data_IF_089591447922
#
_entry.id   IF_089591447922
#
_cell.length_a   1.000
_cell.length_b   1.000
_cell.length_c   1.000
_cell.angle_alpha   90.00
_cell.angle_beta   90.00
_cell.angle_gamma   90.00
#
_symmetry.space_group_name_H-M   'P 1'
#
loop_
_entity.id
_entity.type
_entity.pdbx_description
1 polymer ?
#
# COMPACT_ATOMS: atom_id res chain seq x y z
N UNK A 1 -6.57 6.43 -5.22
CA UNK A 1 -7.09 7.43 -3.58
C UNK A 1 -5.04 7.62 -3.67
N UNK A 2 -4.97 6.64 -3.40
CA UNK A 2 -2.95 6.95 -2.85
C UNK A 2 -2.34 7.89 -3.72
N UNK A 3 -2.06 7.72 -5.26
CA UNK A 3 -1.16 8.82 -5.77
C UNK A 3 -2.01 10.19 -5.24
N UNK A 4 -3.35 10.38 -5.51
CA UNK A 4 -4.19 11.44 -5.11
C UNK A 4 -3.38 12.32 -3.71
N UNK A 5 -3.43 11.32 -2.67
CA UNK A 5 -3.20 11.42 -1.30
C UNK A 5 -1.74 12.34 -1.66
N UNK A 6 -0.67 11.76 -2.28
CA UNK A 6 0.57 11.81 -2.32
C UNK A 6 0.67 13.10 -3.42
N UNK A 7 0.16 13.16 -4.40
CA UNK A 7 -0.18 14.32 -5.51
C UNK A 7 -0.59 15.29 -4.15
N UNK A 8 -1.56 15.65 -3.42
CA UNK A 8 -2.00 16.58 -2.74
C UNK A 8 -0.97 16.97 -1.77
N UNK A 9 -0.58 16.62 -1.28
CA UNK A 9 0.45 16.59 0.18
C UNK A 9 1.75 17.23 -0.60
N UNK A 10 2.50 16.86 -1.62
CA UNK A 10 3.66 17.45 -2.84
C UNK A 10 2.88 18.65 -3.35
N UNK A 11 2.03 18.86 -4.30
CA UNK A 11 1.52 20.08 -4.16
C UNK A 11 1.50 21.62 -3.45
N UNK A 12 0.75 21.11 -2.02
CA UNK A 12 0.99 22.06 -0.86
C UNK A 12 2.47 22.44 -0.54
N UNK A 13 2.93 21.55 -0.40
CA UNK A 13 4.87 21.10 -0.47
C UNK A 13 5.39 22.85 -1.33
N UNK A 14 4.66 22.75 -2.27
CA UNK A 14 5.61 23.69 -3.74
C UNK A 14 6.12 22.73 -4.56
N UNK A 15 6.00 21.17 -4.28
CA UNK A 15 6.76 20.56 -5.42
C UNK A 15 6.45 19.81 -6.74
N UNK A 16 6.69 19.54 -7.54
CA UNK A 16 6.37 18.89 -8.73
C UNK A 16 5.39 17.97 -8.34
N UNK A 17 3.92 17.70 -8.86
CA UNK A 17 3.51 16.46 -8.71
C UNK A 17 4.27 15.61 -9.70
N UNK A 18 4.71 13.86 -9.11
CA UNK A 18 5.04 13.18 -9.48
C UNK A 18 4.24 12.21 -11.03
N UNK A 19 5.21 11.30 -11.60
CA UNK A 19 4.41 10.51 -12.85
C UNK A 19 4.21 9.09 -12.11
N UNK A 20 3.20 8.57 -12.62
CA UNK A 20 1.81 7.73 -11.49
C UNK A 20 2.38 6.52 -12.44
N UNK A 21 2.68 5.32 -11.98
CA UNK A 21 3.02 4.34 -12.20
C UNK A 21 1.12 3.38 -12.02
N UNK A 22 0.79 3.40 -13.31
CA UNK A 22 -1.12 2.76 -13.28
C UNK A 22 -1.36 1.13 -13.88
N UNK A 23 -1.72 0.52 -13.00
CA UNK A 23 -1.76 -0.85 -13.88
C UNK A 23 -3.17 -0.52 -15.01
N UNK A 24 -3.08 -1.56 -16.39
CA UNK A 24 -3.46 -1.69 -17.12
C UNK A 24 -5.09 -1.95 -17.21
N UNK A 25 -5.46 -3.00 -15.47
CA UNK A 25 -6.51 -3.06 -15.02
C UNK A 25 -7.37 -1.68 -15.27
N UNK A 26 -6.79 -0.56 -14.77
CA UNK A 26 -7.76 0.49 -14.54
C UNK A 26 -8.45 1.38 -16.02
N UNK A 27 -7.92 0.83 -17.24
CA UNK A 27 -7.88 1.65 -18.26
C UNK A 27 -8.72 0.83 -19.25
N UNK A 28 -9.97 0.46 -18.59
CA UNK A 28 -11.07 -0.16 -19.60
C UNK A 28 -11.89 0.36 -20.19
N UNK A 29 -11.59 1.82 -20.07
CA UNK A 29 -12.62 2.71 -20.57
C UNK A 29 -11.43 4.06 -21.51
N UNK A 30 -11.51 4.14 -22.72
CA UNK A 30 -10.71 4.75 -23.37
C UNK A 30 -10.26 6.36 -22.93
N UNK A 31 -11.24 7.13 -22.56
CA UNK A 31 -11.43 8.36 -22.06
C UNK A 31 -10.70 8.30 -20.69
N UNK A 32 -11.04 7.04 -19.68
CA UNK A 32 -10.11 7.03 -18.19
C UNK A 32 -8.62 6.90 -18.87
N UNK A 33 -8.09 6.34 -19.95
CA UNK A 33 -6.85 6.47 -20.23
C UNK A 33 -6.25 7.43 -20.46
N UNK A 34 -6.73 8.68 -21.98
CA UNK A 34 -6.57 9.87 -21.17
C UNK A 34 -6.52 11.17 -20.28
N UNK A 35 -7.67 10.80 -19.40
CA UNK A 35 -7.79 11.43 -18.06
C UNK A 35 -6.55 11.07 -17.34
N UNK A 36 -5.62 9.59 -17.10
CA UNK A 36 -4.63 9.34 -16.81
C UNK A 36 -3.68 9.50 -16.85
N UNK A 37 -3.20 9.62 -18.40
CA UNK A 37 -2.02 10.37 -18.83
C UNK A 37 -1.98 11.95 -18.78
N UNK A 38 -2.84 12.56 -18.96
CA UNK A 38 -3.08 14.25 -18.34
C UNK A 38 -2.42 14.00 -17.29
N UNK A 39 -2.73 13.47 -15.76
CA UNK A 39 -2.48 13.43 -14.76
C UNK A 39 -0.81 12.93 -14.62
N UNK A 40 -0.04 12.77 -15.66
CA UNK A 40 1.65 12.13 -15.71
C UNK A 40 1.41 10.78 -15.80
N UNK A 41 0.60 9.92 -15.42
CA UNK A 41 0.45 8.49 -15.51
C UNK A 41 0.63 7.94 -16.92
N UNK A 42 1.34 7.20 -16.43
CA UNK A 42 2.12 5.76 -17.36
C UNK A 42 1.36 4.31 -16.95
N UNK A 43 1.82 3.59 -18.28
CA UNK A 43 0.66 1.72 -18.17
C UNK A 43 2.12 0.85 -17.77
N UNK A 44 1.74 0.18 -16.34
CA UNK A 44 2.25 -0.93 -16.24
C UNK A 44 1.50 -2.06 -16.08
N UNK A 45 2.14 -2.82 -17.38
CA UNK A 45 1.32 -3.79 -18.38
C UNK A 45 1.21 -5.33 -17.36
N UNK A 46 0.34 -5.61 -16.43
CA UNK A 46 0.13 -6.64 -16.02
C UNK A 46 -0.37 -7.25 -16.76
N UNK A 47 -1.37 -7.93 -17.84
CA UNK A 47 -2.03 -9.15 -18.31
C UNK A 47 -0.96 -9.95 -19.73
N UNK A 48 -0.05 -9.44 -19.30
CA UNK A 48 1.11 -10.05 -20.61
C UNK A 48 1.44 -11.64 -20.07
N UNK A 49 1.21 -12.41 -20.91
CA UNK A 49 1.16 -13.87 -20.48
C UNK A 49 2.93 -14.30 -21.07
N UNK A 50 2.41 -13.82 -22.52
CA UNK A 50 4.54 -14.09 -22.78
C UNK A 50 5.49 -14.00 -22.16
N UNK A 51 6.50 -14.71 -22.12
CA UNK A 51 7.74 -14.34 -21.36
C UNK A 51 8.50 -13.50 -21.51
N UNK A 52 8.66 -13.27 -23.23
CA UNK A 52 9.43 -12.49 -23.70
C UNK A 52 8.77 -11.24 -23.61
N UNK A 53 7.98 -11.20 -24.28
CA UNK A 53 6.82 -9.97 -24.07
C UNK A 53 7.07 -9.41 -22.49
N UNK A 54 7.01 -10.08 -21.79
CA UNK A 54 6.67 -9.75 -20.30
C UNK A 54 8.09 -9.09 -19.75
N UNK A 55 9.45 -9.43 -20.10
CA UNK A 55 11.04 -9.42 -19.97
C UNK A 55 11.28 -7.68 -20.45
N UNK A 56 10.47 -7.21 -22.32
CA UNK A 56 10.57 -6.31 -22.92
C UNK A 56 9.93 -5.57 -22.31
N UNK A 57 8.57 -5.64 -21.97
CA UNK A 57 7.77 -4.65 -21.21
C UNK A 57 8.46 -3.90 -19.57
N UNK A 58 8.89 -5.18 -18.94
CA UNK A 58 9.37 -4.47 -17.83
C UNK A 58 11.11 -3.80 -18.22
N UNK A 59 11.43 -4.17 -18.90
CA UNK A 59 12.82 -3.57 -19.64
C UNK A 59 13.24 -2.27 -19.66
N UNK A 60 11.50 -1.82 -20.87
CA UNK A 60 11.20 -0.60 -21.19
C UNK A 60 10.80 0.17 -20.04
N UNK A 61 9.92 -0.56 -19.31
CA UNK A 61 9.49 0.33 -18.04
C UNK A 61 10.46 0.48 -17.12
N UNK A 62 11.35 -0.28 -16.74
CA UNK A 62 12.36 0.06 -16.30
C UNK A 62 13.27 0.99 -16.46
N UNK A 63 13.57 1.67 -17.92
CA UNK A 63 14.39 2.30 -18.70
C UNK A 63 13.58 3.74 -18.59
N UNK A 64 12.13 3.68 -19.00
CA UNK A 64 11.57 4.83 -18.61
C UNK A 64 11.77 5.23 -17.08
N UNK A 65 11.67 4.56 -16.37
CA UNK A 65 11.56 5.17 -14.73
C UNK A 65 12.86 5.89 -14.98
N UNK A 66 14.35 4.66 -14.88
CA UNK A 66 15.39 5.25 -14.93
C UNK A 66 15.96 7.37 -15.62
N UNK A 67 14.93 7.38 -16.60
CA UNK A 67 14.83 8.46 -17.70
C UNK A 67 14.32 9.26 -16.73
N UNK A 68 12.87 8.93 -16.43
CA UNK A 68 12.11 10.35 -15.59
C UNK A 68 13.08 10.33 -14.65
N UNK A 69 13.59 9.91 -13.49
CA UNK A 69 13.97 10.17 -12.39
C UNK A 69 15.50 10.76 -12.51
N UNK A 70 16.44 10.21 -13.62
CA UNK A 70 18.13 10.63 -13.86
C UNK A 70 17.88 11.61 -15.00
N UNK A 71 17.14 11.94 -15.73
CA UNK A 71 16.95 12.58 -16.51
C UNK A 71 16.70 14.21 -16.87
N UNK A 72 15.01 13.61 -16.49
CA UNK A 72 13.82 14.83 -16.60
C UNK A 72 13.62 15.56 -15.73
N UNK A 73 14.53 14.92 -14.44
CA UNK A 73 14.28 15.15 -12.89
C UNK A 73 12.72 15.09 -12.55
N UNK A 74 12.26 14.07 -12.72
CA UNK A 74 10.64 13.51 -12.34
C UNK A 74 10.64 12.74 -11.13
N UNK A 75 10.40 12.60 -9.68
CA UNK A 75 9.62 12.04 -8.93
C UNK A 75 8.82 11.18 -9.83
N UNK A 76 8.51 9.86 -9.29
CA UNK A 76 7.64 8.44 -9.61
C UNK A 76 7.10 8.44 -8.61
N UNK A 77 5.60 8.02 -8.64
CA UNK A 77 4.88 7.43 -7.26
C UNK A 77 4.85 5.45 -8.11
N UNK A 78 4.87 4.79 -7.21
CA UNK A 78 4.83 3.68 -7.26
C UNK A 78 4.01 2.58 -6.05
N UNK A 79 3.45 1.60 -6.17
CA UNK A 79 3.32 1.35 -5.29
C UNK A 79 4.28 -0.03 -5.35
N UNK A 80 4.49 -0.49 -3.90
CA UNK A 80 5.36 -1.35 -3.76
C UNK A 80 4.65 -2.91 -3.56
N UNK A 81 3.79 -3.10 -4.10
CA UNK A 81 3.14 -4.66 -5.02
C UNK A 81 2.08 -4.48 -5.64
N UNK A 82 1.53 -5.46 -6.17
CA UNK A 82 0.95 -5.99 -6.69
C UNK A 82 -0.98 -5.62 -6.57
N UNK A 83 -1.79 -5.03 -6.23
CA UNK A 83 -2.94 -4.69 -5.58
C UNK A 83 -3.20 -4.15 -4.18
N UNK A 84 -4.28 -4.00 -3.94
CA UNK A 84 -4.39 -3.65 -2.46
C UNK A 84 -4.29 -4.11 -1.60
N UNK A 85 -3.13 -4.89 -0.28
CA UNK A 85 -3.75 -5.53 0.95
C UNK A 85 -4.82 -5.28 1.31
N UNK A 86 -5.16 -6.80 1.49
CA UNK A 86 -6.84 -7.29 2.02
C UNK A 86 -7.06 -7.64 3.39
N UNK A 87 -5.65 -8.06 4.34
CA UNK A 87 -5.86 -8.10 5.42
C UNK A 87 -4.52 -7.32 6.11
N UNK A 88 -4.32 -6.40 5.97
CA UNK A 88 -3.47 -5.46 6.50
C UNK A 88 -2.21 -5.31 6.31
N UNK A 89 -1.26 -6.62 5.49
CA UNK A 89 -0.39 -6.77 5.73
C UNK A 89 0.50 -6.47 4.03
N UNK A 90 0.64 -4.98 4.07
CA UNK A 90 1.02 -4.75 2.83
C UNK A 90 2.65 -4.90 2.99
N UNK A 91 3.21 -5.65 1.61
CA UNK A 91 4.48 -6.09 1.63
C UNK A 91 5.44 -5.89 0.31
N UNK A 92 6.39 -5.33 0.72
CA UNK A 92 7.01 -5.09 -0.88
C UNK A 92 7.28 -5.97 -1.19
N UNK A 93 7.01 -6.74 -2.76
CA UNK A 93 7.36 -7.48 -3.70
C UNK A 93 9.15 -6.69 -4.08
N UNK A 94 9.79 -8.07 -3.77
CA UNK A 94 11.09 -7.50 -4.07
C UNK A 94 11.09 -8.13 -6.04
N UNK A 95 10.44 -7.85 -6.35
CA UNK A 95 10.29 -8.37 -7.90
C UNK A 95 10.31 -6.86 -8.87
N UNK A 96 9.17 -5.91 -8.24
CA UNK A 96 8.82 -4.30 -8.70
C UNK A 96 10.94 -3.88 -8.33
N UNK A 97 11.23 -3.84 -7.14
CA UNK A 97 12.94 -3.62 -6.95
C UNK A 97 13.71 -4.04 -7.64
N UNK A 98 13.32 -5.36 -8.44
CA UNK A 98 14.02 -5.97 -9.48
C UNK A 98 14.43 -5.06 -10.54
N UNK A 99 12.54 -4.73 -10.93
CA UNK A 99 12.04 -4.61 -12.45
C UNK A 99 13.49 -2.92 -12.52
N UNK A 100 13.01 -2.32 -11.41
CA UNK A 100 13.76 -0.87 -11.30
C UNK A 100 15.20 -1.36 -12.02
N UNK A 101 15.96 -2.17 -11.75
CA UNK A 101 17.40 -2.12 -12.13
C UNK A 101 17.36 -2.87 -13.43
N UNK A 102 16.33 -3.51 -14.22
CA UNK A 102 16.42 -4.03 -15.36
C UNK A 102 17.16 -3.16 -16.47
N UNK A 103 17.10 -2.21 -16.85
CA UNK A 103 17.12 -1.14 -18.07
C UNK A 103 18.69 -0.88 -17.39
N UNK A 104 19.71 -1.34 -16.66
CA UNK A 104 21.13 -1.12 -16.18
C UNK A 104 21.68 -2.18 -15.55
N UNK A 105 21.32 -3.36 -16.28
CA UNK A 105 21.81 -4.79 -15.57
C UNK A 105 23.17 -4.67 -15.71
N UNK A 106 23.48 -4.28 -16.17
CA UNK A 106 25.54 -4.08 -16.24
C UNK A 106 26.08 -3.06 -15.35
N UNK A 107 24.99 -2.46 -14.21
CA UNK A 107 25.65 -1.50 -13.14
C UNK A 107 25.15 -2.47 -11.63
N UNK A 108 26.50 -2.13 -10.93
CA UNK A 108 26.32 -3.00 -9.61
C UNK A 108 24.70 -2.62 -8.93
N UNK A 109 23.59 -2.98 -8.76
CA UNK A 109 22.12 -3.01 -8.17
C UNK A 109 22.03 -2.14 -7.11
N UNK A 110 23.21 -1.85 -5.97
CA UNK A 110 22.97 -0.84 -5.00
C UNK A 110 23.11 0.37 -5.79
N UNK A 111 24.14 0.76 -6.67
CA UNK A 111 24.66 1.69 -7.31
C UNK A 111 23.16 2.52 -8.13
N UNK A 112 22.88 1.52 -9.34
CA UNK A 112 21.33 2.27 -9.52
C UNK A 112 20.17 2.16 -8.68
N UNK A 113 19.61 1.95 -7.56
CA UNK A 113 19.17 1.92 -6.46
C UNK A 113 18.68 3.42 -5.76
N UNK A 114 20.37 3.23 -5.44
CA UNK A 114 20.73 4.85 -4.85
C UNK A 114 20.37 6.08 -5.69
N UNK A 115 20.91 5.96 -7.03
CA UNK A 115 20.51 6.90 -8.07
C UNK A 115 18.74 7.08 -8.35
N UNK A 116 18.23 6.28 -7.62
CA UNK A 116 17.15 6.86 -7.93
C UNK A 116 16.16 7.21 -6.43
N UNK A 117 17.13 7.84 -5.64
CA UNK A 117 16.72 8.28 -4.64
C UNK A 117 15.30 7.74 -3.85
N UNK A 118 15.08 6.66 -3.89
CA UNK A 118 13.87 6.00 -3.01
C UNK A 118 13.53 6.29 -1.69
N UNK A 119 12.25 6.91 -1.91
CA UNK A 119 11.80 7.60 -0.53
C UNK A 119 10.23 6.68 -0.48
N UNK A 120 10.51 5.81 0.90
CA UNK A 120 9.06 4.86 2.12
C UNK A 120 7.71 6.01 2.11
N UNK A 121 6.64 5.66 1.33
CA UNK A 121 5.75 6.35 2.20
C UNK A 121 4.46 5.29 2.91
N UNK A 122 4.43 5.45 3.86
CA UNK A 122 3.09 5.30 4.37
C UNK A 122 1.75 5.62 4.01
N UNK A 123 0.36 5.14 3.40
CA UNK A 123 -0.52 5.79 3.88
C UNK A 123 -1.26 5.36 4.80
N UNK A 124 -1.92 5.16 5.70
CA UNK A 124 -2.59 4.99 6.77
C UNK A 124 -3.94 5.73 6.91
N UNK A 125 -5.21 4.86 6.77
CA UNK A 125 -6.29 5.05 6.79
C UNK A 125 -6.87 4.96 7.94
N UNK A 126 -7.89 5.88 8.82
CA UNK A 126 -8.64 5.49 9.45
C UNK A 126 -9.36 4.34 9.56
N UNK A 127 -10.13 4.53 8.69
CA UNK A 127 -11.11 3.97 8.01
C UNK A 127 -11.12 3.86 6.84
N UNK A 128 -10.84 2.33 6.35
CA UNK A 128 -10.86 1.61 5.08
C UNK A 128 -12.16 1.59 4.53
N UNK A 129 -12.69 2.48 3.31
CA UNK A 129 -14.36 2.81 2.60
C UNK A 129 -14.47 1.29 2.26
N UNK A 130 -13.04 0.50 1.36
CA UNK A 130 -13.28 -0.81 1.09
C UNK A 130 -13.43 -2.20 1.97
N UNK A 131 -13.03 -2.03 3.21
CA UNK A 131 -12.70 -2.77 4.24
C UNK A 131 -14.02 -3.90 4.22
N UNK A 132 -15.34 -3.89 4.17
CA UNK A 132 -16.37 -4.69 4.01
C UNK A 132 -16.18 -5.87 2.95
N UNK A 133 -15.86 -4.76 2.19
CA UNK A 133 -15.54 -6.07 0.45
C UNK A 133 -14.34 -6.87 0.75
N UNK A 134 -13.17 -6.29 1.32
CA UNK A 134 -12.09 -6.98 1.67
C UNK A 134 -12.13 -7.76 2.12
N UNK A 135 -12.91 -7.75 3.02
CA UNK A 135 -13.68 -8.73 4.36
C UNK A 135 -13.74 -9.90 4.08
N UNK A 136 -15.03 -9.76 3.27
CA UNK A 136 -15.78 -10.50 2.25
C UNK A 136 -15.02 -11.60 1.30
N UNK A 137 -14.36 -10.56 0.63
CA UNK A 137 -13.38 -11.28 -0.45
C UNK A 137 -12.45 -12.55 0.25
N UNK A 138 -11.25 -12.03 1.61
CA UNK A 138 -10.91 -13.14 2.31
C UNK A 138 -11.68 -14.28 3.03
N UNK A 139 -12.83 -14.17 3.40
CA UNK A 139 -13.15 -15.38 3.51
C UNK A 139 -14.17 -16.10 3.01
N UNK A 140 -14.50 -15.43 1.19
CA UNK A 140 -14.59 -16.75 0.43
C UNK A 140 -13.03 -17.45 0.17
N UNK A 141 -12.31 -16.98 -0.09
CA UNK A 141 -10.73 -17.22 -0.41
C UNK A 141 -10.87 -18.12 0.30
N UNK A 142 -10.50 -18.13 2.04
CA UNK A 142 -10.54 -19.31 2.79
C UNK A 142 -11.61 -20.66 3.22
N UNK A 143 -12.71 -19.61 2.93
CA UNK A 143 -13.64 -21.33 2.62
C UNK A 143 -14.00 -21.85 1.44
N UNK A 144 -13.84 -21.20 0.09
CA UNK A 144 -13.87 -21.81 -1.60
C UNK A 144 -12.29 -22.12 -2.03
N UNK A 145 -11.21 -21.63 -1.51
CA UNK A 145 -10.30 -21.68 -2.05
C UNK A 145 -10.11 -20.67 -3.01
N UNK A 146 -11.11 -19.88 -3.96
CA UNK A 146 -10.37 -18.42 -4.57
C UNK A 146 -11.42 -17.75 -4.76
N UNK A 147 -10.97 -16.59 -4.98
CA UNK A 147 -11.90 -15.29 -5.32
C UNK A 147 -11.84 -14.63 -6.78
N UNK A 148 -12.74 -14.65 -7.58
CA UNK A 148 -13.03 -14.24 -9.27
C UNK A 148 -13.66 -13.18 -9.08
N UNK A 149 -12.89 -12.19 -9.13
CA UNK A 149 -13.60 -10.41 -9.06
C UNK A 149 -14.57 -10.30 -10.44
N UNK A 150 -15.79 -9.83 -9.94
CA UNK A 150 -17.20 -9.93 -10.72
C UNK A 150 -16.63 -8.54 -11.86
N UNK A 151 -17.71 -8.68 -13.14
CA UNK A 151 -17.21 -7.44 -13.77
C UNK A 151 -17.42 -5.77 -12.67
N UNK A 152 -17.01 -4.85 -13.31
CA UNK A 152 -17.01 -3.62 -12.75
C UNK A 152 -16.65 -3.46 -11.56
N UNK A 153 -16.46 -4.42 -10.77
CA UNK A 153 -15.68 -4.84 -9.04
C UNK A 153 -15.14 -3.37 -9.10
N UNK A 154 -13.74 -3.56 -9.73
CA UNK A 154 -12.56 -2.68 -9.37
C UNK A 154 -13.26 -0.71 -9.88
N UNK A 155 -13.92 -0.71 -10.55
CA UNK A 155 -14.81 0.47 -10.86
C UNK A 155 -15.46 0.82 -8.91
N UNK A 156 -16.45 -0.08 -8.62
CA UNK A 156 -16.69 0.22 -7.39
C UNK A 156 -15.89 0.31 -6.14
N UNK A 157 -15.34 -0.31 -6.19
CA UNK A 157 -13.84 -0.10 -5.25
C UNK A 157 -13.09 0.94 -5.73
N UNK A 158 -13.14 1.88 -6.55
CA UNK A 158 -12.13 2.94 -6.45
C UNK A 158 -13.64 4.53 -6.28
N UNK A 159 -14.78 4.12 -7.10
CA UNK A 159 -16.27 4.95 -6.62
C UNK A 159 -16.16 5.45 -4.95
N UNK A 160 -16.06 3.81 -4.16
CA UNK A 160 -15.97 4.18 -2.73
C UNK A 160 -14.86 4.46 -2.36
N UNK A 161 -13.75 4.22 -2.75
CA UNK A 161 -11.97 4.49 -2.35
C UNK A 161 -12.43 6.04 -1.93
N UNK A 162 -13.14 7.13 -3.79
CA UNK A 162 -13.50 8.28 -3.54
C UNK A 162 -14.34 8.57 -2.20
N UNK A 163 -15.79 8.33 -2.18
CA UNK A 163 -16.89 8.81 -1.62
C UNK A 163 -17.07 8.69 -0.46
N UNK A 164 -16.63 7.22 0.19
CA UNK A 164 -16.39 6.63 1.24
C UNK A 164 -15.66 7.68 2.34
N UNK A 165 -16.61 7.12 3.92
CA UNK A 165 -15.56 7.31 4.88
C UNK A 165 -14.58 6.98 5.23
N UNK A 166 -13.54 7.99 5.46
CA UNK A 166 -12.27 7.58 5.97
C UNK A 166 -11.93 7.57 7.38
N UNK A 167 -12.22 8.12 7.75
CA UNK A 167 -11.73 9.31 9.14
C UNK A 167 -10.83 10.07 8.87
N UNK A 168 -9.55 9.95 9.57
CA UNK A 168 -8.57 10.86 9.07
C UNK A 168 -7.55 10.15 8.02
N UNK A 169 -6.90 10.66 7.24
CA UNK A 169 -5.44 9.88 6.33
C UNK A 169 -5.11 10.12 6.87
N UNK A 170 -3.60 9.71 7.31
CA UNK A 170 -2.23 10.17 7.29
C UNK A 170 -1.41 10.02 5.92
N UNK A 171 -0.49 10.77 6.05
CA UNK A 171 0.96 10.27 4.70
C UNK A 171 1.93 10.72 4.90
N UNK A 172 2.75 9.75 5.11
CA UNK A 172 3.97 9.87 5.81
C UNK A 172 5.19 9.76 4.37
N UNK A 173 6.06 10.78 4.82
CA UNK A 173 7.16 10.47 3.70
C UNK A 173 8.62 9.70 4.56
N UNK A 174 8.75 8.68 4.54
CA UNK A 174 10.01 8.66 5.49
C UNK A 174 11.42 9.44 4.86
N UNK A 175 12.74 9.23 5.33
CA UNK A 175 14.08 9.57 5.11
C UNK A 175 14.42 8.59 3.61
N UNK A 176 14.72 9.06 3.06
CA UNK A 176 15.33 8.54 1.46
C UNK A 176 16.14 7.17 2.02
N UNK A 177 16.09 6.39 1.36
CA UNK A 177 17.10 5.00 1.49
C UNK A 177 18.98 5.26 0.78
N UNK A 178 19.27 5.51 1.56
CA UNK A 178 21.04 5.87 1.58
C UNK A 178 21.95 4.59 1.88
N UNK A 179 21.41 3.63 2.46
CA UNK A 179 21.99 2.51 2.42
C UNK A 179 22.39 2.25 1.57
N UNK A 180 23.43 0.94 1.20
CA UNK A 180 23.74 0.03 0.13
C UNK A 180 23.26 -1.21 0.47
N UNK A 181 22.40 -1.72 -0.73
CA UNK A 181 21.57 -2.82 -0.92
C UNK A 181 22.10 -4.05 -1.72
N UNK A 182 22.73 -4.94 -1.98
CA UNK A 182 23.62 -5.67 -2.76
C UNK A 182 22.51 -6.59 -3.73
N UNK A 183 21.40 -6.94 -2.58
CA UNK A 183 19.90 -7.45 -2.62
C UNK A 183 18.77 -6.94 -2.69
N UNK A 184 17.58 -7.35 -3.71
CA UNK A 184 16.59 -6.99 -3.60
C UNK A 184 15.82 -7.40 -2.29
N UNK A 185 15.85 -8.42 -1.58
CA UNK A 185 15.08 -9.06 -0.44
C UNK A 185 15.65 -8.51 0.72
N UNK A 186 17.22 -7.78 0.86
CA UNK A 186 17.37 -7.09 1.85
C UNK A 186 16.88 -5.71 1.79
N UNK A 187 16.58 -5.39 0.17
CA UNK A 187 16.17 -3.82 -0.01
C UNK A 187 14.52 -3.63 0.25
N UNK A 188 13.84 -4.53 0.38
CA UNK A 188 12.48 -5.07 0.44
C UNK A 188 12.33 -5.34 2.31
N UNK A 189 13.20 -5.65 2.87
CA UNK A 189 13.18 -5.95 4.21
C UNK A 189 13.19 -4.56 4.83
N UNK A 190 13.87 -3.65 4.30
CA UNK A 190 14.50 -2.14 4.94
C UNK A 190 13.27 -1.37 4.14
N UNK A 191 12.70 -1.31 3.14
CA UNK A 191 11.47 -0.46 2.64
C UNK A 191 10.39 -1.17 3.38
N UNK A 192 10.18 -2.32 3.84
CA UNK A 192 9.25 -2.44 4.82
C UNK A 192 8.59 -2.31 5.92
N UNK A 193 10.12 -2.29 7.04
CA UNK A 193 10.47 -1.57 8.10
C UNK A 193 10.13 -0.01 8.23
N UNK A 194 10.10 0.79 6.99
CA UNK A 194 10.11 1.90 6.94
C UNK A 194 8.90 2.26 6.87
N UNK A 195 7.88 1.70 5.66
CA UNK A 195 6.84 1.39 5.77
C UNK A 195 6.03 1.16 6.66
N UNK A 196 5.51 0.08 7.44
CA UNK A 196 5.49 -0.34 8.05
C UNK A 196 5.52 0.54 9.89
N UNK A 197 6.81 0.76 10.01
CA UNK A 197 6.96 1.56 11.17
C UNK A 197 6.64 2.94 11.24
N UNK A 198 6.73 3.80 9.32
CA UNK A 198 5.75 5.17 9.22
C UNK A 198 4.53 5.09 9.60
N UNK A 199 3.63 3.53 9.57
CA UNK A 199 2.28 3.85 9.39
C UNK A 199 1.91 4.22 10.66
N UNK A 200 0.65 5.23 10.58
CA UNK A 200 -0.02 5.98 11.50
C UNK A 200 -0.92 5.04 12.20
N UNK A 201 -0.85 4.77 13.77
CA UNK A 201 -1.99 3.87 14.27
C UNK A 201 -3.08 4.98 14.82
N UNK A 202 -4.08 4.60 14.14
CA UNK A 202 -5.64 5.14 14.57
C UNK A 202 -6.52 4.26 16.22
N UNK A 203 -6.71 4.90 16.70
CA UNK A 203 -7.61 4.31 18.14
C UNK A 203 -8.21 2.83 17.65
N UNK A 204 -9.08 2.46 16.04
CA UNK A 204 -9.99 1.41 15.66
C UNK A 204 -8.31 0.28 15.54
N UNK A 205 -7.57 0.67 15.30
CA UNK A 205 -6.40 -0.33 14.61
C UNK A 205 -5.76 -1.26 16.51
N UNK A 206 -6.10 -0.49 17.47
CA UNK A 206 -6.10 -1.10 19.31
C UNK A 206 -7.15 -1.89 19.29
N UNK A 207 -8.22 -1.06 19.01
CA UNK A 207 -9.83 -2.12 19.61
C UNK A 207 -9.41 -2.93 18.95
N UNK A 208 -9.24 -3.13 17.24
CA UNK A 208 -8.95 -4.44 16.47
C UNK A 208 -8.58 -5.19 17.22
N UNK A 209 -6.87 -5.39 17.18
CA UNK A 209 -5.62 -5.71 17.60
C UNK A 209 -6.56 -6.64 18.91
N UNK A 210 -7.09 -5.50 20.48
CA UNK A 210 -7.85 -6.06 21.13
C UNK A 210 -8.93 -7.24 21.14
N UNK A 211 -9.32 -7.17 19.95
CA UNK A 211 -10.29 -8.10 19.60
C UNK A 211 -9.61 -9.51 18.78
N UNK A 212 -8.54 -9.44 18.08
CA UNK A 212 -8.18 -10.13 17.31
C UNK A 212 -7.89 -11.67 18.19
N UNK A 213 -8.04 -12.76 17.43
CA UNK A 213 -7.61 -14.13 18.47
C UNK A 213 -5.92 -14.34 17.64
N UNK A 214 -5.71 -14.14 16.51
CA UNK A 214 -4.32 -14.35 16.44
C UNK A 214 -3.06 -13.09 16.91
N UNK A 215 -3.73 -11.98 17.86
CA UNK A 215 -3.23 -11.23 18.27
C UNK A 215 -1.50 -11.57 19.18
N UNK A 216 -0.54 -11.45 18.97
CA UNK A 216 0.98 -12.15 19.37
C UNK A 216 0.87 -11.31 20.58
N UNK A 217 0.84 -12.45 21.97
CA UNK A 217 0.81 -11.66 23.09
C UNK A 217 2.60 -11.65 23.53
N UNK A 218 3.52 -11.98 23.00
CA UNK A 218 4.88 -11.49 22.81
C UNK A 218 5.41 -9.78 22.54
N UNK A 219 4.20 -9.35 22.17
CA UNK A 219 4.31 -7.62 21.98
C UNK A 219 3.87 -7.23 23.47
N UNK A 220 4.50 -6.19 23.12
CA UNK A 220 4.17 -4.79 24.41
C UNK A 220 3.40 -4.08 23.49
N UNK A 221 2.35 -4.47 22.91
CA UNK A 221 1.61 -2.92 22.56
C UNK A 221 0.28 -2.94 23.93
N UNK A 222 0.47 -1.58 24.61
CA UNK A 222 -0.90 -0.74 25.23
C UNK A 222 -1.81 -1.20 24.82
N UNK A 223 -2.66 -1.21 26.04
CA UNK A 223 -4.32 -1.13 25.80
C UNK A 223 -4.71 0.60 24.86
N UNK A 224 -5.33 0.78 24.21
CA UNK A 224 -5.97 2.06 23.25
C UNK A 224 -5.97 3.25 24.80
N UNK A 225 -6.76 3.21 25.43
CA UNK A 225 -6.78 3.58 26.90
C UNK A 225 -5.10 4.53 27.71
N UNK A 226 -4.50 3.66 27.09
CA UNK A 226 -2.88 3.96 27.50
C UNK A 226 -2.43 5.15 26.58
N UNK A 227 -2.90 4.90 25.14
CA UNK A 227 -2.31 5.87 23.91
C UNK A 227 -3.04 6.94 23.89
N UNK A 228 -4.96 6.83 23.25
CA UNK A 228 -5.39 7.77 23.41
C UNK A 228 -6.62 8.50 24.58
N UNK A 229 -6.84 10.08 24.20
CA UNK A 229 -7.57 10.20 24.89
C UNK A 229 -9.12 9.34 24.92
N UNK A 230 -9.55 9.63 25.86
CA UNK A 230 -11.09 9.11 26.45
C UNK A 230 -12.14 9.11 25.28
N UNK A 231 -12.48 10.41 25.16
CA UNK A 231 -13.18 11.29 24.17
C UNK A 231 -12.71 10.59 22.67
N UNK A 232 -11.58 10.64 22.21
CA UNK A 232 -10.99 9.80 21.44
C UNK A 232 -11.81 8.11 20.95
N UNK A 233 -11.34 8.22 22.09
CA UNK A 233 -11.51 6.13 22.07
C UNK A 233 -12.80 5.86 21.72
N UNK A 234 -13.94 6.54 23.05
CA UNK A 234 -15.38 6.24 22.69
C UNK A 234 -15.93 6.38 21.57
N UNK A 235 -15.51 7.78 20.38
CA UNK A 235 -15.85 8.01 18.90
C UNK A 235 -15.68 7.11 18.48
N UNK A 236 -14.27 6.20 18.19
CA UNK A 236 -13.55 5.04 17.89
C UNK A 236 -14.18 4.09 17.81
N UNK A 237 -14.87 3.57 19.33
CA UNK A 237 -15.47 1.88 19.90
C UNK A 237 -16.71 2.59 19.13
N UNK A 238 -17.36 3.56 19.29
CA UNK A 238 -19.25 3.70 18.61
C UNK A 238 -18.68 3.70 16.99
N UNK A 239 -17.91 3.68 15.93
CA UNK A 239 -17.83 3.64 14.55
C UNK A 239 -16.96 2.26 14.45
N UNK A 240 -16.29 1.69 15.19
CA UNK A 240 -16.40 0.34 15.04
C UNK A 240 -17.06 -0.86 14.96
N UNK A 241 -17.70 -0.50 16.42
CA UNK A 241 -18.93 -1.42 16.59
C UNK A 241 -19.87 -1.16 15.45
N UNK A 242 -20.50 -0.06 14.61
CA UNK A 242 -21.03 0.24 13.62
C UNK A 242 -20.35 -0.49 12.48
N UNK A 243 -19.59 -0.47 11.94
CA UNK A 243 -18.71 -1.52 11.43
C UNK A 243 -18.67 -3.08 11.73
N UNK A 244 -18.45 -3.38 12.71
CA UNK A 244 -18.31 -4.93 12.97
C UNK A 244 -19.96 -5.06 12.79
N UNK A 245 -20.86 -4.00 12.96
CA UNK A 245 -22.74 -4.52 13.03
C UNK A 245 -22.88 -4.38 11.25
N UNK A 246 -22.63 -3.88 10.70
CA UNK A 246 -22.48 -3.66 9.03
C UNK A 246 -21.80 -5.03 8.16
N UNK A 247 -21.03 -5.96 8.98
CA UNK A 247 -20.21 -7.10 8.25
C UNK A 247 -21.10 -8.46 8.77
N UNK A 248 -21.16 -9.09 8.01
CA UNK A 248 -21.83 -10.46 8.24
C UNK A 248 -21.19 -11.07 8.94
N UNK A 249 -21.81 -11.74 10.55
CA UNK A 249 -20.62 -12.45 11.44
C UNK A 249 -19.31 -13.42 11.29
N UNK A 250 -19.57 -14.12 9.53
CA UNK A 250 -18.37 -14.59 9.57
C UNK A 250 -16.98 -13.93 8.81
N UNK A 251 -17.27 -12.81 8.61
CA UNK A 251 -16.45 -11.75 7.39
C UNK A 251 -15.94 -11.09 8.90
N UNK A 252 -16.63 -11.30 10.29
CA UNK A 252 -15.82 -9.76 11.07
C UNK A 252 -14.44 -10.43 11.53
N UNK A 253 -14.10 -11.45 11.46
CA UNK A 253 -12.56 -11.96 12.12
C UNK A 253 -11.65 -11.43 10.70
N UNK A 254 -12.11 -11.40 9.75
CA UNK A 254 -11.15 -11.04 8.48
C UNK A 254 -11.08 -9.15 8.04
N UNK A 255 -12.42 -8.52 9.16
CA UNK A 255 -12.40 -7.02 8.93
C UNK A 255 -11.51 -6.58 10.59
N UNK A 256 -11.45 -7.45 11.22
CA UNK A 256 -10.35 -7.25 12.70
C UNK A 256 -9.67 -7.29 12.19
N UNK A 257 -8.71 -8.72 11.70
CA UNK A 257 -7.66 -8.61 11.17
C UNK A 257 -7.14 -7.45 10.38
N UNK A 258 -8.28 -7.02 9.50
CA UNK A 258 -7.59 -5.89 8.28
C UNK A 258 -6.70 -4.53 9.72
N UNK A 259 -7.41 -4.55 10.30
CA UNK A 259 -7.14 -3.89 10.96
C UNK A 259 -5.97 -3.65 12.54
N UNK A 260 -5.91 -4.63 12.69
CA UNK A 260 -5.06 -5.19 13.90
C UNK A 260 -3.58 -5.56 13.34
N UNK A 261 -3.45 -6.41 11.89
CA UNK A 261 -2.25 -6.41 11.49
C UNK A 261 -1.53 -5.09 11.11
N UNK A 262 -1.54 -4.06 10.67
CA UNK A 262 -1.07 -2.23 11.52
C UNK A 262 -0.08 -2.39 12.44
N UNK A 263 -1.35 -2.94 13.50
CA UNK A 263 -0.14 -2.78 15.07
C UNK A 263 0.72 -3.84 15.28
N UNK A 264 0.06 -5.44 14.81
CA UNK A 264 1.33 -6.18 14.88
C UNK A 264 2.67 -5.91 14.14
N UNK A 265 2.43 -5.24 12.83
CA UNK A 265 3.63 -5.00 11.88
C UNK A 265 4.51 -4.16 12.90
N UNK A 266 3.74 -2.75 13.05
CA UNK A 266 4.55 -1.85 13.15
C UNK A 266 5.32 -2.33 14.90
N UNK A 267 4.93 -2.95 15.98
CA UNK A 267 5.33 -3.45 17.28
C UNK A 267 6.46 -4.35 16.91
N UNK A 268 6.28 -5.77 15.86
CA UNK A 268 7.67 -6.47 15.24
C UNK A 268 8.59 -5.61 14.82
N UNK A 269 8.13 -4.22 14.08
CA UNK A 269 9.65 -3.34 13.82
C UNK A 269 10.27 -2.93 14.62
N UNK A 270 9.48 -2.10 15.78
CA UNK A 270 9.59 -1.79 16.77
C UNK A 270 11.05 -2.29 18.11
N UNK A 271 10.29 -3.76 17.93
CA UNK A 271 11.04 -4.93 18.83
C UNK A 271 11.99 -5.33 18.28
N UNK A 272 12.03 -5.03 16.97
CA UNK A 272 13.51 -5.60 15.74
C UNK A 272 13.13 -6.77 15.59
N UNK A 273 12.31 -7.46 15.31
CA UNK A 273 11.51 -9.06 15.36
C UNK A 273 11.58 -8.58 13.33
N UNK A 274 11.69 -9.86 13.14
CA UNK A 274 11.55 -10.02 11.65
C UNK A 274 9.88 -10.17 11.74
N UNK A 275 9.67 -9.59 10.13
CA UNK A 275 8.81 -8.84 10.19
C UNK A 275 7.58 -10.01 9.61
#
# INVERSE_FOLDING_TARGET
MDPAFVNYAVYHAGLPTPRIAIGDNLLQKPFVSDLMRLNKSFIVHRSIIGRREKMAAYQLLSAYINHSITKDCQSIWIAQAEGRAKDGDDRTESAILKMFHMSRKDEPFGDVIRSLNLIPVSISYEYDPCDSAKARELYIRATTGSYTKTPGEDDVSIALGITGYKGRVHVNFAPPITEHFEDTKQLAIEMDRQILGGYRLFPVHYLAYAQWSDADPSLDVPPASAVFAADELERAKDEWEGRLAGVPTEHRPYLIQQYATPVRNQYRVKAGLAL
#
